data_IF_471596481324
#
_entry.id   IF_471596481324
#
_cell.length_a   1.000
_cell.length_b   1.000
_cell.length_c   1.000
_cell.angle_alpha   90.00
_cell.angle_beta   90.00
_cell.angle_gamma   90.00
#
_symmetry.space_group_name_H-M   'P 1'
#
loop_
_entity.id
_entity.type
_entity.pdbx_description
1 polymer ?
#
# COMPACT_ATOMS: atom_id res chain seq x y z
N UNK A 1 34.32 -18.47 -15.93
CA UNK A 1 33.21 -16.82 -16.01
C UNK A 1 31.74 -16.80 -16.00
N UNK A 2 31.31 -16.39 -14.93
CA UNK A 2 29.83 -16.35 -14.46
C UNK A 2 29.64 -14.98 -15.26
N UNK A 3 28.96 -15.16 -16.17
CA UNK A 3 28.17 -14.12 -16.71
C UNK A 3 26.81 -13.49 -16.43
N UNK A 4 26.43 -13.23 -15.08
CA UNK A 4 25.42 -12.11 -14.61
C UNK A 4 24.26 -11.23 -15.54
N UNK A 5 23.89 -11.79 -16.70
CA UNK A 5 23.30 -11.36 -17.22
C UNK A 5 22.18 -10.17 -17.10
N UNK A 6 21.90 -10.10 -15.67
CA UNK A 6 20.50 -9.33 -15.21
C UNK A 6 21.02 -7.92 -14.96
N UNK A 7 20.60 -7.49 -16.29
CA UNK A 7 20.57 -6.18 -16.23
C UNK A 7 19.98 -5.22 -15.21
N UNK A 8 20.22 -4.53 -14.35
CA UNK A 8 19.37 -4.13 -13.41
C UNK A 8 17.97 -3.74 -13.92
N UNK A 9 17.17 -4.00 -14.13
CA UNK A 9 16.14 -4.05 -13.93
C UNK A 9 15.02 -2.72 -12.95
N UNK A 10 16.29 -1.42 -13.06
CA UNK A 10 15.18 -0.26 -12.67
C UNK A 10 13.58 -0.64 -12.84
N UNK A 11 13.08 -0.42 -11.60
CA UNK A 11 11.55 -0.87 -11.49
C UNK A 11 10.57 0.41 -12.31
N UNK A 12 10.35 0.51 -13.24
CA UNK A 12 9.81 1.41 -14.20
C UNK A 12 8.12 0.97 -14.13
N UNK A 13 7.30 1.94 -13.64
CA UNK A 13 6.25 2.29 -13.68
C UNK A 13 5.60 2.09 -15.11
N UNK A 14 4.62 1.55 -15.80
CA UNK A 14 3.94 1.78 -17.36
C UNK A 14 3.48 3.40 -16.96
N UNK A 15 4.16 4.19 -17.72
CA UNK A 15 3.54 5.64 -18.27
C UNK A 15 2.21 5.58 -18.63
N UNK A 16 1.54 6.62 -18.86
CA UNK A 16 0.52 6.59 -19.88
C UNK A 16 1.13 6.89 -21.46
N UNK A 17 2.07 7.11 -21.85
CA UNK A 17 2.87 7.13 -22.98
C UNK A 17 3.01 5.43 -23.39
N UNK A 18 3.38 5.26 -22.40
CA UNK A 18 3.79 3.83 -22.58
C UNK A 18 2.14 2.47 -23.17
N UNK A 19 1.24 2.63 -22.45
CA UNK A 19 -0.19 2.43 -22.13
C UNK A 19 -0.82 2.69 -24.02
N UNK A 20 -0.76 3.92 -24.29
CA UNK A 20 -0.67 4.12 -25.06
C UNK A 20 -0.06 3.74 -26.66
N UNK A 21 0.85 3.10 -26.58
CA UNK A 21 1.38 2.57 -27.66
C UNK A 21 1.82 0.93 -27.49
N UNK A 22 1.23 0.67 -26.35
CA UNK A 22 1.10 -0.83 -26.03
C UNK A 22 -0.35 -1.25 -26.82
N UNK A 23 -1.94 -0.13 -26.56
CA UNK A 23 -2.59 0.15 -27.05
C UNK A 23 -2.78 -0.10 -29.21
N UNK A 24 -2.15 0.72 -29.40
CA UNK A 24 -1.97 0.59 -30.66
C UNK A 24 -1.04 -0.61 -31.45
N UNK A 25 0.00 -1.32 -30.83
CA UNK A 25 0.22 -2.50 -31.12
C UNK A 25 -0.58 -3.66 -30.86
N UNK A 26 -1.79 -3.46 -29.70
CA UNK A 26 -2.76 -4.54 -29.33
C UNK A 26 -3.52 -4.30 -30.11
N UNK A 27 -4.15 -3.08 -31.28
CA UNK A 27 -4.80 -2.98 -32.01
C UNK A 27 -4.43 -3.45 -33.73
N UNK A 28 -2.90 -3.16 -33.88
CA UNK A 28 -2.36 -3.79 -35.35
C UNK A 28 -2.08 -5.61 -35.07
N UNK A 29 -2.27 -5.93 -33.86
CA UNK A 29 -2.63 -7.38 -33.71
C UNK A 29 -1.50 -8.59 -33.80
N UNK A 30 -0.15 -7.85 -34.36
CA UNK A 30 0.57 -8.34 -35.42
C UNK A 30 1.57 -8.82 -33.68
N UNK A 31 1.82 -8.04 -33.05
CA UNK A 31 3.15 -8.35 -32.05
C UNK A 31 2.52 -9.38 -30.79
N UNK A 32 3.52 -10.47 -30.76
CA UNK A 32 3.33 -11.06 -29.25
C UNK A 32 4.18 -10.41 -28.25
N UNK A 33 3.51 -10.33 -26.41
CA UNK A 33 3.36 -10.05 -25.33
C UNK A 33 5.28 -9.83 -25.27
N UNK A 34 5.95 -10.72 -25.69
CA UNK A 34 7.62 -10.47 -25.92
C UNK A 34 7.86 -8.95 -26.58
N UNK A 35 7.61 -9.50 -27.96
CA UNK A 35 7.69 -8.48 -28.18
C UNK A 35 7.92 -7.10 -28.30
N UNK A 36 6.47 -7.15 -27.51
CA UNK A 36 5.88 -5.73 -27.22
C UNK A 36 6.63 -5.06 -25.47
N UNK A 37 6.52 -6.15 -24.75
CA UNK A 37 7.87 -5.92 -23.85
C UNK A 37 9.09 -5.50 -24.34
N UNK A 38 10.05 -6.19 -25.19
CA UNK A 38 11.15 -5.64 -25.88
C UNK A 38 11.21 -4.38 -26.76
N UNK A 39 10.67 -3.74 -27.22
CA UNK A 39 9.97 -2.28 -28.01
C UNK A 39 9.77 -1.37 -27.25
N UNK A 40 9.19 -1.39 -25.44
CA UNK A 40 8.64 -0.84 -24.83
C UNK A 40 10.03 -0.37 -23.28
N UNK A 41 11.00 -1.58 -24.00
CA UNK A 41 12.08 -1.94 -22.58
C UNK A 41 11.15 -2.18 -21.21
N UNK A 42 10.27 -2.98 -21.30
CA UNK A 42 9.67 -3.68 -19.67
C UNK A 42 9.76 -4.83 -20.03
N UNK A 43 9.60 -5.81 -18.48
CA UNK A 43 9.61 -7.02 -18.26
C UNK A 43 7.95 -7.65 -19.52
N UNK A 44 8.22 -8.81 -20.13
CA UNK A 44 7.00 -9.41 -20.26
C UNK A 44 5.67 -9.50 -19.46
N UNK A 45 6.12 -9.54 -17.85
CA UNK A 45 5.13 -10.02 -16.85
C UNK A 45 4.32 -8.65 -16.48
N UNK A 46 5.01 -7.40 -17.22
CA UNK A 46 4.59 -5.61 -16.95
C UNK A 46 3.87 -5.54 -18.00
N UNK A 47 3.76 -5.89 -19.17
CA UNK A 47 2.74 -5.80 -20.38
C UNK A 47 1.34 -6.75 -19.96
N UNK A 48 1.71 -8.04 -19.64
CA UNK A 48 0.51 -8.98 -19.28
C UNK A 48 0.09 -8.30 -18.14
N UNK A 49 0.36 -7.98 -16.84
CA UNK A 49 -0.52 -7.05 -16.06
C UNK A 49 -1.22 -5.99 -16.50
N UNK A 50 -0.64 -5.43 -17.66
CA UNK A 50 -1.43 -3.93 -17.74
C UNK A 50 -2.69 -4.47 -19.03
N UNK A 51 -1.86 -5.29 -19.88
CA UNK A 51 -3.33 -5.87 -20.60
C UNK A 51 -4.28 -6.16 -19.98
N UNK A 52 -3.67 -7.51 -18.67
CA UNK A 52 -5.09 -7.72 -18.10
C UNK A 52 -5.78 -6.77 -17.28
N UNK A 53 -5.66 -5.52 -17.05
CA UNK A 53 -6.05 -4.73 -16.18
C UNK A 53 -7.37 -3.92 -16.86
N UNK A 54 -6.37 -3.70 -18.47
CA UNK A 54 -7.50 -2.72 -19.70
C UNK A 54 -8.35 -3.90 -20.35
N UNK A 55 -8.27 -5.14 -20.18
CA UNK A 55 -8.78 -6.15 -21.08
C UNK A 55 -10.64 -5.74 -21.35
N UNK A 56 -10.59 -5.46 -22.38
CA UNK A 56 -12.75 -5.06 -21.91
C UNK A 56 -13.27 -6.12 -23.10
N UNK A 57 -14.17 -6.57 -23.11
CA UNK A 57 -15.50 -6.74 -24.04
C UNK A 57 -16.29 -6.08 -24.63
N UNK A 58 -15.78 -6.22 -26.20
CA UNK A 58 -16.40 -4.82 -26.60
C UNK A 58 -17.25 -5.97 -27.62
N UNK A 59 -18.36 -4.59 -28.20
CA UNK A 59 -19.10 -5.50 -29.28
C UNK A 59 -19.06 -4.67 -30.55
N UNK A 60 -18.97 -5.32 -31.88
CA UNK A 60 -18.61 -4.71 -33.15
C UNK A 60 -20.25 -4.30 -33.73
N UNK A 61 -19.84 -3.54 -34.85
CA UNK A 61 -21.07 -3.02 -35.56
C UNK A 61 -21.94 -4.38 -36.05
N UNK A 62 -21.06 -5.81 -35.98
CA UNK A 62 -21.97 -6.60 -36.66
C UNK A 62 -22.71 -7.87 -35.48
N UNK A 63 -22.76 -6.99 -34.40
CA UNK A 63 -22.77 -7.39 -32.94
C UNK A 63 -22.28 -8.47 -32.16
N UNK A 64 -20.84 -9.02 -33.31
CA UNK A 64 -20.00 -10.15 -32.32
C UNK A 64 -19.40 -9.40 -31.76
N UNK A 65 -19.06 -9.91 -30.34
CA UNK A 65 -18.58 -9.56 -29.15
C UNK A 65 -16.88 -10.04 -29.36
N UNK A 66 -15.95 -9.03 -29.36
CA UNK A 66 -14.53 -9.34 -28.91
C UNK A 66 -13.79 -8.78 -28.00
N UNK A 67 -12.55 -8.60 -27.41
CA UNK A 67 -11.80 -9.03 -26.55
C UNK A 67 -10.52 -7.44 -27.32
N UNK A 68 -10.64 -6.56 -26.39
CA UNK A 68 -9.53 -5.33 -26.74
C UNK A 68 -8.91 -5.26 -25.60
N UNK A 69 -7.66 -4.55 -25.38
CA UNK A 69 -7.57 -4.02 -25.07
C UNK A 69 -7.13 -2.45 -24.74
N UNK A 70 -7.81 -1.37 -23.44
CA UNK A 70 -7.60 -0.11 -23.68
C UNK A 70 -7.00 0.06 -22.83
N UNK A 71 -6.30 1.63 -23.21
CA UNK A 71 -5.04 2.04 -22.10
C UNK A 71 -5.47 2.88 -21.29
N UNK A 72 -7.32 3.80 -21.54
CA UNK A 72 -7.97 4.19 -20.70
C UNK A 72 -8.38 3.36 -19.61
N UNK A 73 -8.76 2.18 -19.74
CA UNK A 73 -9.42 1.53 -18.83
C UNK A 73 -8.48 0.84 -18.23
N UNK A 74 -7.36 0.34 -18.78
CA UNK A 74 -6.39 -0.14 -17.59
C UNK A 74 -5.84 0.59 -17.30
N UNK A 75 -5.68 2.18 -17.12
CA UNK A 75 -5.46 2.86 -16.33
C UNK A 75 -6.19 3.80 -15.28
N UNK A 76 -7.91 3.41 -15.65
CA UNK A 76 -8.62 3.61 -14.71
C UNK A 76 -8.74 2.65 -13.56
N UNK A 77 -8.54 1.00 -13.96
CA UNK A 77 -8.42 0.45 -12.82
C UNK A 77 -7.40 0.47 -12.26
N UNK A 78 -6.18 0.77 -12.86
CA UNK A 78 -5.06 0.99 -11.98
C UNK A 78 -5.11 1.79 -11.16
N UNK A 79 -5.53 3.11 -11.15
CA UNK A 79 -5.70 4.02 -10.47
C UNK A 79 -7.17 3.92 -9.27
N UNK A 80 -7.71 2.94 -9.37
CA UNK A 80 -8.99 2.11 -8.64
C UNK A 80 -8.13 1.67 -7.68
N UNK A 81 -7.66 0.63 -8.30
CA UNK A 81 -6.56 -0.25 -7.55
C UNK A 81 -5.65 0.35 -6.20
N UNK A 82 -5.14 1.21 -6.92
CA UNK A 82 -4.17 2.24 -5.79
C UNK A 82 -4.85 2.85 -5.09
N UNK A 83 -6.17 3.32 -5.32
CA UNK A 83 -6.96 3.92 -3.97
C UNK A 83 -7.56 2.50 -2.81
N UNK A 84 -7.34 1.86 -3.18
CA UNK A 84 -8.11 0.84 -2.40
C UNK A 84 -6.84 0.19 -1.85
N UNK A 85 -5.97 0.48 -2.25
CA UNK A 85 -4.04 0.42 -1.42
C UNK A 85 -4.50 1.64 -0.35
N UNK A 86 -4.91 1.85 0.51
CA UNK A 86 -4.88 2.70 1.41
C UNK A 86 -4.61 2.31 2.77
N UNK A 87 -3.88 3.12 3.76
CA UNK A 87 -3.63 2.53 4.91
C UNK A 87 -5.05 2.53 5.94
N UNK A 88 -5.37 1.61 6.33
CA UNK A 88 -6.45 1.61 6.94
C UNK A 88 -6.33 2.53 8.14
N UNK A 89 -7.62 3.31 8.18
CA UNK A 89 -7.40 4.99 8.81
C UNK A 89 -7.80 4.14 10.49
N UNK A 90 -7.67 5.43 11.42
CA UNK A 90 -8.41 5.10 12.41
C UNK A 90 -9.59 4.98 12.95
N UNK A 91 -10.40 4.53 12.23
CA UNK A 91 -11.93 4.58 12.25
C UNK A 91 -12.04 3.49 12.10
N UNK A 92 -11.06 2.73 11.22
CA UNK A 92 -11.53 1.16 10.86
C UNK A 92 -11.84 0.14 12.58
N UNK A 93 -11.20 0.50 13.86
CA UNK A 93 -10.90 0.47 14.75
C UNK A 93 -12.36 1.18 15.49
N UNK A 94 -12.36 -0.38 17.09
CA UNK A 94 -13.18 0.56 18.02
C UNK A 94 -12.93 1.96 18.06
N UNK A 95 -13.71 2.53 18.44
CA UNK A 95 -13.79 3.82 19.05
C UNK A 95 -13.96 3.79 20.83
N UNK A 96 -14.62 2.62 20.79
CA UNK A 96 -14.37 2.72 22.67
C UNK A 96 -13.22 2.19 23.02
N UNK A 97 -12.81 1.47 22.33
CA UNK A 97 -10.58 0.86 22.79
C UNK A 97 -10.21 2.06 22.73
N UNK A 98 -10.32 3.10 21.87
CA UNK A 98 -9.28 4.09 21.93
C UNK A 98 -9.75 5.29 23.16
N UNK A 99 -11.10 5.35 23.32
CA UNK A 99 -11.80 5.90 24.67
C UNK A 99 -10.86 5.62 25.63
N UNK A 100 -11.10 3.88 26.05
CA UNK A 100 -10.65 3.18 27.43
C UNK A 100 -9.11 3.12 27.52
N UNK A 101 -8.29 3.28 26.11
CA UNK A 101 -6.91 3.69 25.70
C UNK A 101 -6.54 5.17 26.63
N UNK A 102 -7.11 6.07 25.98
CA UNK A 102 -6.85 7.26 26.05
C UNK A 102 -7.29 7.48 27.88
N UNK A 103 -7.95 7.19 28.26
CA UNK A 103 -8.28 6.84 29.72
C UNK A 103 -7.28 6.35 30.52
N UNK A 104 -7.13 5.52 30.06
CA UNK A 104 -6.11 4.22 30.99
C UNK A 104 -4.61 4.80 30.72
N UNK A 105 -3.98 5.72 29.78
CA UNK A 105 -2.63 6.17 29.73
C UNK A 105 -2.36 7.73 29.75
N UNK A 106 -3.79 8.36 30.37
CA UNK A 106 -3.89 9.88 30.26
C UNK A 106 -3.79 9.85 32.10
N UNK A 107 -4.23 8.90 32.80
CA UNK A 107 -3.63 8.89 34.30
C UNK A 107 -2.51 9.07 34.69
N UNK A 108 -2.67 10.29 35.94
CA UNK A 108 -1.47 10.62 36.13
C UNK A 108 -0.32 9.43 36.48
N UNK A 109 1.33 9.32 36.07
CA UNK A 109 2.10 8.51 36.18
C UNK A 109 2.03 7.21 37.47
N UNK A 110 1.51 8.41 38.53
CA UNK A 110 1.84 7.55 40.49
C UNK A 110 0.44 6.41 40.17
N UNK A 111 -0.38 6.51 39.03
CA UNK A 111 -1.03 5.33 39.40
C UNK A 111 -1.62 4.80 37.76
N UNK A 112 -0.86 4.97 37.07
CA UNK A 112 -0.61 4.23 35.61
C UNK A 112 -0.37 2.74 35.84
N UNK A 113 -0.87 1.84 35.79
CA UNK A 113 -0.55 0.11 35.31
C UNK A 113 -0.75 -0.21 34.24
N UNK A 114 -1.26 0.67 33.33
CA UNK A 114 -0.84 0.07 31.69
C UNK A 114 0.09 0.44 31.31
N UNK A 115 1.25 -0.01 30.24
CA UNK A 115 1.76 0.52 28.89
C UNK A 115 0.79 0.33 27.74
N UNK A 116 1.47 1.04 26.67
CA UNK A 116 0.58 0.66 25.29
C UNK A 116 0.56 -0.92 25.00
N UNK A 117 1.61 -1.63 25.18
CA UNK A 117 1.13 -2.73 25.01
C UNK A 117 0.68 -3.84 25.65
N UNK A 118 1.17 -3.52 27.01
CA UNK A 118 -0.15 -4.39 28.35
C UNK A 118 -1.70 -3.88 27.84
N UNK A 119 -1.95 -2.89 27.86
CA UNK A 119 -3.12 -2.26 27.11
C UNK A 119 -3.67 -3.00 26.33
N UNK A 120 -3.08 -3.09 25.10
CA UNK A 120 -3.76 -3.32 23.30
C UNK A 120 -3.80 -5.03 23.60
N UNK A 121 -2.71 -5.78 24.44
CA UNK A 121 -2.98 -7.32 24.66
C UNK A 121 -4.12 -7.80 26.30
N UNK A 122 -4.26 -6.75 27.08
CA UNK A 122 -5.44 -7.29 27.93
C UNK A 122 -6.37 -6.78 27.85
N UNK A 123 -6.62 -5.32 26.95
CA UNK A 123 -7.78 -5.29 26.01
C UNK A 123 -8.39 -6.25 25.12
N UNK A 124 -7.62 -6.62 24.37
CA UNK A 124 -7.93 -7.55 23.10
C UNK A 124 -8.30 -8.90 23.81
N UNK A 125 -7.72 -9.10 24.61
CA UNK A 125 -8.09 -10.60 25.58
C UNK A 125 -9.61 -10.06 25.72
N UNK A 126 -10.12 -9.50 26.44
CA UNK A 126 -11.30 -9.37 26.97
C UNK A 126 -11.94 -8.79 26.42
N UNK A 127 -12.21 -8.09 25.06
CA UNK A 127 -12.97 -8.03 23.90
C UNK A 127 -12.79 -8.66 22.70
N UNK A 128 -13.13 -9.82 22.70
CA UNK A 128 -12.63 -10.72 21.43
C UNK A 128 -13.39 -10.92 20.66
N UNK A 129 -14.49 -10.00 20.40
CA UNK A 129 -15.36 -9.13 19.39
C UNK A 129 -15.01 -7.63 18.44
N UNK A 130 -14.31 -7.15 19.32
CA UNK A 130 -14.07 -5.75 18.87
C UNK A 130 -12.71 -5.62 17.91
N UNK A 131 -13.20 -4.98 17.27
CA UNK A 131 -11.91 -4.57 16.15
C UNK A 131 -10.48 -3.46 17.08
N UNK A 132 -9.92 -4.39 17.33
CA UNK A 132 -8.83 -3.73 18.20
C UNK A 132 -7.51 -3.41 17.37
N UNK A 133 -6.60 -2.49 17.32
CA UNK A 133 -5.19 -1.92 16.56
C UNK A 133 -4.44 -2.75 17.47
N UNK A 134 -3.38 -3.37 16.55
CA UNK A 134 -2.48 -3.67 16.96
C UNK A 134 -1.22 -2.56 17.66
N UNK A 135 -0.24 -2.94 19.11
CA UNK A 135 0.08 -2.01 19.60
C UNK A 135 1.24 -0.99 18.67
N UNK A 136 1.84 -1.77 17.46
CA UNK A 136 2.93 -0.93 16.70
C UNK A 136 2.01 0.24 15.79
N UNK A 137 0.64 0.05 15.64
CA UNK A 137 -0.40 1.11 15.17
C UNK A 137 -0.87 1.93 15.89
N UNK A 138 -1.11 1.47 17.36
CA UNK A 138 -1.21 2.84 18.45
C UNK A 138 0.15 3.71 18.71
N UNK A 139 0.99 3.47 18.74
CA UNK A 139 2.46 3.69 18.26
C UNK A 139 2.48 5.27 17.33
N UNK A 140 1.87 4.30 16.10
CA UNK A 140 1.66 4.84 15.11
C UNK A 140 0.85 5.92 14.75
N UNK A 141 0.05 5.90 15.35
CA UNK A 141 -1.39 6.92 15.76
C UNK A 141 -1.20 8.23 16.68
N UNK A 142 -0.11 7.66 17.77
CA UNK A 142 0.06 8.57 18.69
C UNK A 142 0.98 9.35 17.57
N UNK A 143 2.15 8.90 17.46
CA UNK A 143 3.03 10.08 16.09
C UNK A 143 2.36 10.52 15.57
N UNK A 144 1.22 10.35 14.72
CA UNK A 144 0.25 11.12 13.93
C UNK A 144 -0.63 12.06 14.65
N UNK A 145 -0.41 12.12 16.13
CA UNK A 145 -1.30 12.85 16.50
C UNK A 145 -2.85 12.81 16.17
N UNK A 146 -2.79 11.48 16.34
CA UNK A 146 -5.00 11.28 15.70
C UNK A 146 -5.52 10.80 16.91
N UNK A 147 -4.63 10.87 18.51
CA UNK A 147 -5.01 10.74 19.55
C UNK A 147 -4.85 11.57 20.34
N UNK A 148 -5.50 12.02 21.73
CA UNK A 148 -5.37 12.36 22.54
C UNK A 148 -3.95 12.80 23.44
N UNK A 149 -3.71 10.79 23.55
CA UNK A 149 -2.23 10.90 24.27
C UNK A 149 -1.14 11.09 22.98
N UNK A 150 -0.51 11.67 23.61
CA UNK A 150 0.98 12.01 22.78
C UNK A 150 2.05 11.63 23.63
N UNK A 151 2.89 11.60 22.97
CA UNK A 151 4.73 11.26 22.66
C UNK A 151 4.83 12.02 23.93
N UNK A 152 4.55 12.47 25.09
CA UNK A 152 5.18 13.28 26.09
C UNK A 152 4.60 12.31 27.06
N UNK A 153 3.41 12.18 26.93
CA UNK A 153 2.63 11.10 27.74
C UNK A 153 3.03 9.57 28.23
N UNK A 154 4.27 9.04 27.15
CA UNK A 154 4.75 8.28 27.54
C UNK A 154 6.14 8.18 27.79
N UNK A 155 6.52 7.84 29.50
CA UNK A 155 7.33 8.54 30.04
C UNK A 155 8.76 7.36 29.68
N UNK A 156 8.47 6.12 28.81
CA UNK A 156 9.71 5.69 28.11
C UNK A 156 10.58 6.16 26.71
N UNK A 157 8.82 6.54 26.24
CA UNK A 157 9.69 7.07 24.81
C UNK A 157 10.60 8.19 24.96
N UNK A 158 9.86 9.23 25.57
CA UNK A 158 10.65 10.06 25.87
C UNK A 158 12.54 10.35 26.14
N UNK A 159 12.26 9.08 27.26
CA UNK A 159 13.67 8.93 27.61
C UNK A 159 14.57 7.96 26.89
N UNK A 160 14.07 7.24 26.15
CA UNK A 160 14.91 6.49 24.95
C UNK A 160 15.24 7.49 23.82
N UNK A 161 16.81 7.07 23.76
CA UNK A 161 18.14 7.49 22.40
C UNK A 161 17.39 6.59 21.16
N UNK A 162 17.31 8.03 20.39
CA UNK A 162 16.88 7.71 19.13
C UNK A 162 18.33 6.86 18.31
N UNK A 163 18.02 5.54 17.74
CA UNK A 163 19.37 4.49 17.05
C UNK A 163 19.23 5.97 16.04
N UNK A 164 20.40 5.49 15.53
CA UNK A 164 21.20 6.81 14.58
C UNK A 164 20.99 5.74 13.40
N UNK A 165 20.20 6.86 12.61
CA UNK A 165 19.98 6.31 11.16
C UNK A 165 21.05 6.52 9.98
N UNK A 166 21.57 5.48 9.18
CA UNK A 166 22.58 5.32 8.78
C UNK A 166 22.09 6.38 7.89
N UNK A 167 23.38 7.36 7.92
CA UNK A 167 23.10 8.25 6.66
C UNK A 167 22.90 7.69 5.27
N UNK A 168 22.40 8.05 4.16
CA UNK A 168 22.00 7.58 3.10
C UNK A 168 23.87 7.76 2.42
N UNK A 169 24.04 6.38 1.99
CA UNK A 169 25.64 6.57 1.25
C UNK A 169 25.08 7.85 -0.30
N UNK A 170 25.97 8.78 -0.15
CA UNK A 170 26.18 10.06 -0.62
C UNK A 170 25.71 9.65 -2.63
N UNK A 171 24.91 10.67 -2.97
CA UNK A 171 24.57 11.12 -4.48
C UNK A 171 25.44 10.99 -5.07
#
# INVERSE_FOLDING_TARGET
MINSTTTGCRFKHFTPEMRGRLEQMYQEGTYSQVQMAEILGVSQSAVSRVVKRGRVRQKDYNSKYYTTYIAEVGSRVYQENRANCRVKSIYRYSQHFFSELEKALLTPTKGRIFSVDTFVHSYRRNNPLELVSCTKTVYQYIDQQLLKVRNIDLPMKTRLRLRKQQSPPWI
#
